data_IF_620115274659
#
_entry.id   IF_620115274659
#
_cell.length_a   1.000
_cell.length_b   1.000
_cell.length_c   1.000
_cell.angle_alpha   90.00
_cell.angle_beta   90.00
_cell.angle_gamma   90.00
#
_symmetry.space_group_name_H-M   'P 1'
#
loop_
_entity.id
_entity.type
_entity.pdbx_description
1 polymer ?
#
# COMPACT_ATOMS: atom_id res chain seq x y z
N UNK A 1 -13.46 18.59 -0.74
CA UNK A 1 -12.41 18.65 -1.42
C UNK A 1 -11.20 19.06 -0.99
N UNK A 2 -10.15 17.85 -1.31
CA UNK A 2 -8.92 17.85 -0.74
C UNK A 2 -8.25 19.41 -1.26
N UNK A 3 -7.65 19.92 -0.36
CA UNK A 3 -7.11 21.15 -0.74
C UNK A 3 -5.17 20.90 -0.84
N UNK A 4 -5.53 21.59 -2.31
CA UNK A 4 -4.00 21.66 -2.54
C UNK A 4 -2.83 22.84 -1.45
N UNK A 5 -3.59 23.46 -0.27
CA UNK A 5 -2.92 24.14 0.57
C UNK A 5 -2.20 23.40 1.74
N UNK A 6 -2.87 21.78 1.29
CA UNK A 6 -2.41 20.98 2.85
C UNK A 6 -1.00 21.18 3.48
N UNK A 7 -0.84 21.62 4.55
CA UNK A 7 0.72 22.17 5.03
C UNK A 7 1.47 20.57 5.12
N UNK A 8 0.80 19.33 5.18
CA UNK A 8 1.82 18.28 5.25
C UNK A 8 2.27 17.94 3.63
N UNK A 9 1.25 18.17 2.75
CA UNK A 9 1.74 17.42 1.58
C UNK A 9 2.23 19.11 1.07
N UNK A 10 2.68 19.95 1.27
CA UNK A 10 3.33 20.60 0.87
C UNK A 10 4.65 20.69 1.62
N UNK A 11 5.01 20.29 2.54
CA UNK A 11 6.14 19.82 3.31
C UNK A 11 7.06 19.17 2.72
N UNK A 12 6.48 17.51 2.63
CA UNK A 12 6.60 16.19 2.18
C UNK A 12 6.97 15.63 0.58
N UNK A 13 6.48 16.67 -0.25
CA UNK A 13 6.02 16.68 -1.74
C UNK A 13 7.39 16.25 -2.29
N UNK A 14 8.31 17.11 -1.86
CA UNK A 14 9.98 17.13 -2.22
C UNK A 14 10.34 15.36 -2.00
N UNK A 15 9.79 14.74 -1.57
CA UNK A 15 10.67 13.52 -1.33
C UNK A 15 9.83 12.58 -2.75
N UNK A 16 8.96 13.38 -3.64
CA UNK A 16 8.43 12.49 -4.67
C UNK A 16 10.04 12.72 -5.94
N UNK A 17 10.28 11.77 -6.29
CA UNK A 17 10.98 11.53 -7.72
C UNK A 17 10.30 10.90 -8.97
N UNK A 18 9.95 11.67 -9.44
CA UNK A 18 9.33 11.18 -11.15
C UNK A 18 10.50 10.95 -12.00
N UNK A 19 10.17 9.31 -12.14
CA UNK A 19 11.06 8.86 -13.10
C UNK A 19 9.86 8.09 -14.14
N UNK A 20 10.55 8.53 -15.67
CA UNK A 20 9.95 8.32 -17.10
C UNK A 20 10.07 7.18 -17.65
N UNK A 21 10.09 5.69 -18.04
CA UNK A 21 10.12 5.09 -18.07
C UNK A 21 9.23 4.27 -19.42
N UNK A 22 9.19 3.63 -20.29
CA UNK A 22 8.33 2.90 -21.92
C UNK A 22 8.07 1.67 -20.46
N UNK A 23 6.80 1.21 -21.21
CA UNK A 23 5.83 0.20 -20.84
C UNK A 23 4.95 0.54 -19.61
N UNK A 24 4.89 -0.48 -18.60
CA UNK A 24 3.90 -0.42 -17.36
C UNK A 24 3.14 -1.19 -17.48
N UNK A 25 2.30 -1.35 -16.16
CA UNK A 25 1.46 -2.53 -15.49
C UNK A 25 -0.12 -1.89 -15.51
N UNK A 26 -0.04 -0.98 -16.45
CA UNK A 26 -1.69 -0.75 -16.92
C UNK A 26 -2.56 0.55 -15.89
N UNK A 27 -1.31 1.15 -15.05
CA UNK A 27 -2.05 1.98 -13.86
C UNK A 27 -1.70 3.36 -14.45
N UNK A 28 -2.64 4.33 -13.70
CA UNK A 28 -2.13 5.74 -13.94
C UNK A 28 -0.81 6.23 -13.73
N UNK A 29 -0.55 5.79 -12.10
CA UNK A 29 1.05 6.14 -11.45
C UNK A 29 1.22 4.66 -10.57
N UNK A 30 2.46 3.99 -10.91
CA UNK A 30 3.12 3.77 -9.78
C UNK A 30 4.16 4.04 -8.46
N UNK A 31 3.64 4.16 -7.56
CA UNK A 31 4.31 4.58 -6.31
C UNK A 31 5.92 3.49 -5.71
N UNK A 32 6.87 3.84 -5.37
CA UNK A 32 7.63 2.61 -4.70
C UNK A 32 7.82 3.96 -3.51
N UNK A 33 7.33 3.75 -2.46
CA UNK A 33 7.92 3.60 -1.27
C UNK A 33 9.37 3.33 -0.22
N UNK A 34 10.40 4.65 -0.50
CA UNK A 34 11.84 3.40 -0.09
C UNK A 34 12.93 4.10 0.76
N UNK A 35 13.42 3.61 1.81
CA UNK A 35 14.49 3.88 2.75
C UNK A 35 15.84 4.56 1.88
N UNK A 36 16.53 5.54 1.99
CA UNK A 36 17.45 5.90 1.68
C UNK A 36 18.34 4.64 1.17
N UNK A 37 18.76 3.93 1.92
CA UNK A 37 19.99 2.54 2.03
C UNK A 37 19.25 1.87 0.65
N UNK A 38 18.10 1.58 0.68
CA UNK A 38 17.13 0.87 -0.55
C UNK A 38 17.03 1.14 -1.57
N UNK A 39 17.35 2.54 -2.07
CA UNK A 39 16.90 3.37 -3.03
C UNK A 39 17.42 2.56 -4.67
N UNK A 40 18.34 1.85 -4.34
CA UNK A 40 19.16 1.19 -5.73
C UNK A 40 18.12 -0.38 -6.12
N UNK A 41 17.44 -1.06 -5.17
CA UNK A 41 16.69 -2.13 -5.32
C UNK A 41 15.64 -1.68 -5.54
N UNK A 42 15.21 -0.80 -4.63
CA UNK A 42 13.46 -0.17 -5.64
C UNK A 42 13.73 0.52 -6.85
N UNK A 43 14.71 0.81 -7.45
CA UNK A 43 15.10 1.38 -9.00
C UNK A 43 15.05 0.05 -9.76
N UNK A 44 15.66 -1.26 -9.24
CA UNK A 44 15.76 -2.28 -9.88
C UNK A 44 14.42 -2.90 -10.30
N UNK A 45 13.53 -3.03 -9.23
CA UNK A 45 12.27 -3.51 -9.28
C UNK A 45 11.32 -2.56 -9.99
N UNK A 46 11.56 -1.44 -9.87
CA UNK A 46 10.48 -0.58 -10.41
C UNK A 46 10.92 -0.21 -12.07
N UNK A 47 12.37 -0.43 -12.28
CA UNK A 47 12.70 -1.12 -13.68
C UNK A 47 12.15 -2.33 -14.14
N UNK A 48 12.01 -3.04 -13.83
CA UNK A 48 12.21 -4.12 -14.00
C UNK A 48 9.82 -4.95 -14.47
N UNK A 49 9.40 -3.74 -13.52
CA UNK A 49 7.96 -3.79 -13.16
C UNK A 49 7.82 -2.85 -15.03
N UNK A 50 8.41 -1.88 -15.25
CA UNK A 50 8.65 -1.26 -16.16
C UNK A 50 7.12 0.08 -15.78
N UNK A 51 7.16 1.41 -16.76
CA UNK A 51 6.05 2.31 -16.95
C UNK A 51 6.90 3.94 -16.17
N UNK A 52 5.93 4.26 -15.74
CA UNK A 52 6.50 6.05 -15.21
C UNK A 52 5.97 5.36 -13.52
N UNK A 53 7.18 5.87 -12.66
CA UNK A 53 6.86 5.39 -11.56
C UNK A 53 7.41 7.10 -10.99
N UNK A 54 6.72 7.31 -9.65
CA UNK A 54 7.38 8.31 -8.27
C UNK A 54 8.12 6.96 -7.16
N UNK A 55 9.33 7.56 -7.00
CA UNK A 55 9.79 6.92 -6.10
C UNK A 55 9.88 8.23 -4.57
N UNK A 56 9.18 7.53 -3.79
CA UNK A 56 8.99 8.59 -3.25
C UNK A 56 10.41 8.12 -1.53
N UNK A 57 11.30 8.97 -1.26
CA UNK A 57 11.57 8.99 -0.13
C UNK A 57 10.66 8.85 0.96
N UNK A 58 10.77 7.65 1.79
CA UNK A 58 9.77 7.03 2.66
C UNK A 58 10.25 8.30 4.43
N UNK A 59 9.57 8.70 4.64
CA UNK A 59 9.51 9.67 6.02
C UNK A 59 9.83 9.01 7.32
N UNK A 60 10.92 9.52 7.72
CA UNK A 60 11.77 8.83 8.89
C UNK A 60 11.43 9.46 10.23
N UNK A 61 11.62 8.96 11.06
CA UNK A 61 10.84 9.37 12.56
C UNK A 61 12.07 10.57 13.07
N UNK A 62 13.03 10.65 12.75
CA UNK A 62 13.66 12.01 12.77
C UNK A 62 13.56 13.15 12.30
N UNK A 63 12.65 12.90 11.34
CA UNK A 63 12.22 14.16 10.43
C UNK A 63 11.08 14.79 10.67
N UNK A 64 10.46 14.30 11.87
CA UNK A 64 9.08 14.53 12.56
C UNK A 64 9.00 15.05 14.01
N UNK A 65 9.17 16.33 14.15
CA UNK A 65 8.58 17.35 15.30
C UNK A 65 7.65 16.63 16.45
N UNK A 66 7.69 16.54 17.41
CA UNK A 66 6.37 16.57 18.82
C UNK A 66 5.11 17.37 17.96
N UNK A 67 5.40 18.64 17.69
CA UNK A 67 4.26 19.23 16.33
C UNK A 67 3.81 18.68 15.74
N UNK A 68 4.44 17.97 15.02
CA UNK A 68 3.70 17.01 13.54
C UNK A 68 3.18 15.99 14.41
N UNK A 69 3.48 15.39 15.11
CA UNK A 69 2.61 14.39 15.64
C UNK A 69 1.26 14.82 16.31
N UNK A 70 1.16 16.01 17.11
CA UNK A 70 0.23 16.40 17.75
C UNK A 70 -0.67 16.99 16.39
N UNK A 71 -0.20 17.66 15.33
CA UNK A 71 -0.97 18.19 14.38
C UNK A 71 -1.56 16.85 13.69
N UNK A 72 -1.06 15.85 13.28
CA UNK A 72 -1.45 14.87 12.51
C UNK A 72 -2.38 13.63 13.13
N UNK A 73 -2.25 13.89 14.21
CA UNK A 73 -3.11 12.86 15.29
C UNK A 73 -4.25 13.42 15.38
N UNK A 74 -4.37 15.03 15.26
CA UNK A 74 -5.76 15.38 15.64
C UNK A 74 -6.18 15.45 14.03
N UNK A 75 -5.67 15.65 13.33
CA UNK A 75 -6.09 16.59 11.57
C UNK A 75 -6.44 14.88 10.73
N UNK A 76 -5.28 14.32 10.94
CA UNK A 76 -5.65 13.00 9.89
C UNK A 76 -5.68 11.71 10.69
N UNK A 77 -5.08 11.16 11.83
CA UNK A 77 -5.19 10.37 12.34
C UNK A 77 -5.30 10.13 14.30
N UNK A 78 -7.07 10.56 13.97
CA UNK A 78 -7.48 10.24 15.72
C UNK A 78 -7.03 9.21 16.50
N UNK A 79 -6.69 9.43 18.57
CA UNK A 79 -5.79 8.54 18.54
C UNK A 79 -4.52 8.31 18.67
N UNK A 80 -3.82 9.31 17.50
CA UNK A 80 -2.78 8.53 17.54
C UNK A 80 -1.76 9.07 18.95
N UNK A 81 -2.21 10.41 19.67
CA UNK A 81 -1.41 10.99 20.55
C UNK A 81 -0.76 9.91 21.95
N UNK A 82 -1.63 8.48 21.92
CA UNK A 82 -0.94 8.02 22.97
C UNK A 82 -0.11 6.85 22.72
N UNK A 83 0.90 7.29 21.69
CA UNK A 83 1.65 6.11 21.26
C UNK A 83 3.54 6.52 21.59
N UNK A 84 4.10 5.94 22.15
CA UNK A 84 5.59 5.48 22.35
C UNK A 84 6.32 4.66 21.13
N UNK A 85 5.94 4.71 19.80
CA UNK A 85 6.25 4.31 18.76
C UNK A 85 6.38 5.19 17.46
N UNK A 86 7.66 6.02 17.69
CA UNK A 86 8.16 7.13 16.74
C UNK A 86 8.18 6.07 15.35
N UNK A 87 8.11 4.98 15.18
CA UNK A 87 8.04 4.08 13.67
C UNK A 87 6.92 4.12 12.67
N UNK A 88 5.82 4.21 13.50
CA UNK A 88 4.10 3.81 12.62
C UNK A 88 3.79 4.93 12.22
N UNK A 89 3.72 6.55 12.67
CA UNK A 89 3.40 7.73 11.99
C UNK A 89 4.32 7.50 10.54
N UNK A 90 5.52 7.86 10.68
CA UNK A 90 6.05 7.67 9.33
C UNK A 90 5.85 7.07 8.81
N UNK A 91 5.74 5.77 8.77
CA UNK A 91 4.77 4.42 7.97
C UNK A 91 3.81 4.95 7.24
N UNK A 92 2.85 4.84 8.12
CA UNK A 92 1.52 5.62 7.75
C UNK A 92 1.37 6.89 7.17
N UNK A 93 2.11 8.08 7.18
CA UNK A 93 2.37 9.02 6.30
C UNK A 93 2.35 9.01 5.04
N UNK A 94 3.65 8.30 4.57
CA UNK A 94 4.47 8.09 3.33
C UNK A 94 3.68 7.35 2.41
N UNK A 95 2.56 6.03 2.89
CA UNK A 95 1.48 5.98 2.43
C UNK A 95 0.39 7.31 1.91
N UNK A 96 -0.21 8.02 3.42
CA UNK A 96 -0.82 9.41 3.06
C UNK A 96 -0.29 9.85 2.12
N UNK A 97 0.60 10.19 1.97
CA UNK A 97 1.61 11.26 0.26
C UNK A 97 1.51 10.73 -0.73
N UNK A 98 1.44 8.92 -1.03
CA UNK A 98 1.04 8.39 -2.08
C UNK A 98 -0.14 8.89 -2.63
N UNK A 99 -1.38 8.99 -1.52
CA UNK A 99 -2.21 9.04 -1.90
C UNK A 99 -2.92 10.53 -2.37
N UNK A 100 -2.47 10.72 -1.23
CA UNK A 100 -2.49 12.55 -1.52
C UNK A 100 -2.46 12.93 -3.29
N UNK A 101 -1.08 12.72 -3.11
CA UNK A 101 -0.74 13.14 -4.72
C UNK A 101 -1.03 12.17 -5.72
N UNK A 102 -2.07 11.45 -5.57
CA UNK A 102 -3.03 10.47 -6.56
C UNK A 102 -3.72 11.12 -6.76
N UNK A 103 -5.03 12.02 -5.58
CA UNK A 103 -5.78 13.06 -5.80
C UNK A 103 -5.49 14.02 -6.85
N UNK A 104 -4.06 14.63 -6.27
CA UNK A 104 -4.13 15.64 -6.36
C UNK A 104 -3.48 16.33 -8.30
N UNK A 105 -3.30 14.74 -8.55
CA UNK A 105 -3.11 14.48 -10.18
C UNK A 105 -3.88 13.81 -11.10
N UNK A 106 -5.26 13.57 -10.50
CA UNK A 106 -6.32 12.94 -10.76
C UNK A 106 -5.92 11.70 -11.28
N UNK A 107 -5.64 10.79 -10.62
CA UNK A 107 -5.35 9.90 -10.98
C UNK A 107 -6.24 8.70 -10.20
N UNK A 108 -6.62 7.28 -11.19
CA UNK A 108 -7.92 6.64 -10.82
C UNK A 108 -7.39 5.86 -10.65
N UNK A 109 -6.57 5.10 -10.70
CA UNK A 109 -5.99 3.73 -10.44
C UNK A 109 -4.14 3.92 -10.28
N UNK A 110 -3.52 3.34 -9.19
CA UNK A 110 -2.68 3.47 -8.79
C UNK A 110 -2.06 2.06 -8.16
N UNK A 111 -0.79 2.16 -7.75
CA UNK A 111 0.15 0.68 -7.49
C UNK A 111 1.03 1.11 -6.33
N UNK A 112 1.13 0.97 -5.51
CA UNK A 112 2.09 1.29 -4.03
C UNK A 112 2.87 0.09 -3.85
N UNK A 113 4.01 -0.07 -4.31
CA UNK A 113 5.31 -1.28 -3.31
C UNK A 113 6.10 -0.11 -2.60
N UNK A 114 6.45 -1.14 -1.53
CA UNK A 114 7.19 -0.70 -0.88
C UNK A 114 8.34 -1.18 -0.82
N UNK A 115 10.18 -0.95 -0.41
CA UNK A 115 11.55 -1.25 -1.48
C UNK A 115 12.22 -2.62 -1.03
N UNK A 116 11.38 -3.29 -0.54
CA UNK A 116 11.92 -4.66 -0.02
C UNK A 116 11.29 -5.89 -1.01
N UNK A 117 10.56 -5.81 -1.86
CA UNK A 117 10.17 -6.29 -2.43
C UNK A 117 10.91 -7.68 -3.68
N UNK A 118 9.96 -8.11 -3.97
CA UNK A 118 10.54 -9.24 -5.39
C UNK A 118 9.21 -9.88 -5.85
N UNK A 119 9.43 -9.88 -7.22
CA UNK A 119 8.40 -10.56 -8.16
C UNK A 119 8.55 -12.22 -8.71
N UNK A 120 8.18 -13.15 -7.85
CA UNK A 120 8.28 -14.47 -7.67
C UNK A 120 7.63 -14.75 -8.92
N UNK A 121 6.26 -14.56 -9.08
CA UNK A 121 5.66 -14.99 -10.74
C UNK A 121 5.45 -14.34 -11.40
N UNK A 122 6.67 -13.21 -11.69
CA UNK A 122 6.58 -12.56 -13.08
C UNK A 122 6.06 -11.31 -12.61
N UNK A 123 6.14 -10.20 -14.00
CA UNK A 123 5.85 -9.12 -13.99
C UNK A 123 4.36 -9.03 -15.21
N UNK A 124 4.38 -10.29 -15.44
CA UNK A 124 3.21 -10.58 -16.95
C UNK A 124 1.86 -10.91 -15.72
N UNK A 125 2.30 -11.83 -14.82
CA UNK A 125 0.89 -12.16 -13.92
C UNK A 125 0.20 -10.44 -13.41
N UNK A 126 1.46 -9.99 -13.05
CA UNK A 126 1.06 -8.64 -12.12
C UNK A 126 0.26 -7.48 -13.00
N UNK A 127 0.53 -7.78 -14.71
CA UNK A 127 -0.13 -7.37 -15.50
C UNK A 127 -1.54 -7.68 -15.80
N UNK A 128 -1.29 -8.88 -15.51
CA UNK A 128 -2.92 -9.78 -15.58
C UNK A 128 -3.80 -8.98 -15.05
N UNK A 129 -3.28 -9.37 -13.66
CA UNK A 129 -4.11 -9.33 -12.29
C UNK A 129 -4.71 -8.05 -12.14
N UNK A 130 -4.40 -6.61 -12.15
CA UNK A 130 -3.89 -5.56 -12.75
C UNK A 130 -5.33 -5.03 -13.74
N UNK A 131 -4.72 -5.73 -14.89
CA UNK A 131 -6.15 -5.99 -15.99
C UNK A 131 -7.43 -6.44 -15.44
N UNK A 132 -7.52 -7.10 -14.82
CA UNK A 132 -8.45 -7.78 -14.39
C UNK A 132 -9.41 -7.50 -13.25
N UNK A 133 -8.07 -6.53 -12.30
CA UNK A 133 -8.91 -5.71 -10.77
C UNK A 133 -9.76 -4.50 -11.54
N UNK A 134 -9.03 -4.26 -12.61
CA UNK A 134 -9.82 -2.50 -12.87
C UNK A 134 -10.95 -3.00 -13.70
N UNK A 135 -11.31 -4.10 -14.17
CA UNK A 135 -12.70 -4.53 -14.91
C UNK A 135 -13.91 -4.98 -14.05
N UNK A 136 -13.68 -5.05 -12.57
CA UNK A 136 -14.35 -5.69 -11.47
C UNK A 136 -14.73 -4.55 -10.70
N UNK A 137 -15.95 -4.61 -10.08
CA UNK A 137 -16.25 -3.57 -8.83
C UNK A 137 -15.81 -3.96 -7.54
N UNK A 138 -14.36 -4.20 -7.50
CA UNK A 138 -13.50 -3.63 -6.40
C UNK A 138 -12.30 -2.78 -6.73
N UNK A 139 -12.12 -2.24 -5.00
CA UNK A 139 -11.60 -0.67 -5.32
C UNK A 139 -10.44 -1.13 -4.48
N UNK A 140 -9.66 -2.52 -3.70
CA UNK A 140 -8.33 -2.56 -3.60
C UNK A 140 -8.31 -4.26 -4.17
N UNK A 141 -6.48 -4.03 -4.45
CA UNK A 141 -6.29 -5.56 -4.97
C UNK A 141 -4.87 -5.62 -3.93
N UNK A 142 -4.94 -6.60 -3.34
CA UNK A 142 -3.66 -6.81 -2.01
C UNK A 142 -2.42 -8.20 -3.60
N UNK A 143 -1.57 -7.32 -4.28
CA UNK A 143 -0.71 -8.22 -4.62
C UNK A 143 -0.20 -8.89 -3.96
N UNK A 144 0.39 -8.74 -3.06
CA UNK A 144 1.22 -9.61 -1.95
C UNK A 144 0.42 -9.33 -0.30
N UNK A 145 0.40 -10.14 0.41
CA UNK A 145 -0.21 -11.05 1.91
C UNK A 145 0.48 -11.44 2.71
N UNK A 146 1.05 -11.13 3.76
CA UNK A 146 1.64 -12.18 4.85
C UNK A 146 0.84 -13.32 5.71
N UNK A 147 -0.83 -12.56 5.62
CA UNK A 147 -1.83 -13.73 6.30
C UNK A 147 -2.82 -13.72 5.99
N UNK A 148 -3.85 -14.51 5.79
CA UNK A 148 -5.13 -14.46 5.31
C UNK A 148 -5.58 -15.64 6.07
N UNK A 149 -7.08 -15.10 7.02
CA UNK A 149 -7.32 -16.20 7.44
C UNK A 149 -8.28 -16.75 6.58
N UNK A 150 -8.37 -18.27 6.05
CA UNK A 150 -8.31 -19.06 4.99
C UNK A 150 -10.13 -19.69 5.84
N UNK A 151 -11.47 -18.80 4.90
CA UNK A 151 -12.89 -19.70 5.18
C UNK A 151 -13.70 -19.92 4.08
N UNK A 152 -14.58 -20.44 4.42
CA UNK A 152 -15.34 -20.85 3.30
C UNK A 152 -16.40 -19.51 2.65
N UNK A 153 -15.81 -18.18 2.89
CA UNK A 153 -16.87 -16.97 2.55
C UNK A 153 -16.16 -16.46 0.85
N UNK A 154 -14.72 -17.03 0.74
CA UNK A 154 -13.85 -16.38 -0.16
C UNK A 154 -14.87 -17.24 -2.20
N UNK A 155 -14.87 -16.22 -2.67
CA UNK A 155 -15.42 -16.31 -4.12
C UNK A 155 -14.35 -15.88 -5.18
N UNK A 156 -14.10 -16.71 -6.23
CA UNK A 156 -13.74 -16.45 -7.22
C UNK A 156 -14.39 -15.06 -8.31
N UNK A 157 -13.78 -14.18 -8.59
CA UNK A 157 -14.59 -12.87 -9.08
C UNK A 157 -14.33 -12.57 -10.72
N UNK A 158 -13.13 -13.50 -11.21
CA UNK A 158 -12.30 -13.06 -12.02
C UNK A 158 -10.89 -14.36 -12.29
N UNK A 159 -10.11 -15.11 -13.66
CA UNK A 159 -9.63 -16.07 -13.72
C UNK A 159 -8.24 -16.00 -12.40
N UNK A 160 -7.90 -14.45 -12.14
CA UNK A 160 -6.78 -14.69 -11.16
C UNK A 160 -7.47 -14.44 -9.85
N UNK A 161 -8.51 -13.93 -9.70
CA UNK A 161 -8.77 -12.97 -8.31
C UNK A 161 -9.17 -13.32 -7.19
N UNK A 162 -9.21 -13.12 -6.63
CA UNK A 162 -10.37 -14.24 -5.39
C UNK A 162 -11.10 -12.40 -4.04
N UNK A 163 -12.46 -12.82 -3.93
CA UNK A 163 -12.69 -11.59 -3.43
C UNK A 163 -12.99 -12.01 -2.18
N UNK A 164 -12.04 -11.35 -1.12
CA UNK A 164 -11.46 -11.30 0.42
C UNK A 164 -12.45 -10.69 1.21
N UNK A 165 -13.46 -9.44 0.61
CA UNK A 165 -13.64 -8.47 1.38
C UNK A 165 -14.38 -8.64 2.76
N UNK A 166 -14.26 -7.94 3.57
CA UNK A 166 -14.74 -8.02 4.78
C UNK A 166 -13.68 -8.55 5.44
N UNK A 167 -12.24 -9.28 5.21
CA UNK A 167 -11.13 -10.18 5.78
C UNK A 167 -10.59 -9.33 6.07
N UNK A 168 -10.03 -10.13 7.15
CA UNK A 168 -8.47 -9.04 7.99
C UNK A 168 -7.42 -9.71 7.41
N UNK A 169 -6.68 -8.47 6.15
CA UNK A 169 -5.59 -8.68 5.47
C UNK A 169 -4.04 -8.32 6.29
N UNK A 170 -2.90 -8.75 6.71
CA UNK A 170 -1.83 -7.69 6.75
C UNK A 170 -0.99 -7.79 5.68
N UNK A 171 -0.09 -6.86 6.03
CA UNK A 171 0.83 -6.54 4.97
C UNK A 171 0.90 -6.04 3.74
N UNK A 172 1.05 -4.23 3.28
CA UNK A 172 0.90 -3.86 2.28
C UNK A 172 1.96 -3.25 1.47
N UNK A 173 2.65 -4.71 1.60
CA UNK A 173 4.02 -4.22 0.41
C UNK A 173 3.74 -3.86 -0.74
N UNK A 174 2.54 -4.39 -1.36
CA UNK A 174 2.16 -3.83 -2.69
C UNK A 174 0.27 -4.53 -2.77
N UNK A 175 -0.13 -3.14 -3.46
CA UNK A 175 -1.29 -2.59 -3.20
C UNK A 175 -1.51 -2.13 -4.59
N UNK A 176 -2.32 -2.76 -4.99
CA UNK A 176 -2.87 -1.95 -6.34
C UNK A 176 -4.49 -0.70 -6.26
N UNK A 177 -5.02 0.14 -5.99
CA UNK A 177 -5.88 1.11 -5.63
C UNK A 177 -6.48 2.03 -6.12
N UNK A 178 -7.98 2.00 -6.18
CA UNK A 178 -8.68 2.74 -7.23
C UNK A 178 -9.29 4.15 -6.29
N UNK A 179 -9.54 5.39 -6.77
CA UNK A 179 -9.41 6.88 -6.67
C UNK A 179 -10.47 6.28 -5.58
N UNK A 180 -11.32 5.41 -5.77
CA UNK A 180 -13.06 5.83 -4.33
C UNK A 180 -12.24 5.15 -3.03
N UNK A 181 -11.37 4.46 -3.40
CA UNK A 181 -10.63 4.20 -2.26
C UNK A 181 -10.17 5.16 -1.12
N UNK A 182 -9.39 5.68 -2.12
CA UNK A 182 -8.64 6.44 -1.62
C UNK A 182 -9.27 7.84 -1.15
N UNK A 183 -10.64 8.15 -1.67
CA UNK A 183 -11.08 9.16 -1.36
C UNK A 183 -12.22 8.29 -0.17
N UNK A 184 -12.61 7.39 0.12
CA UNK A 184 -13.31 7.66 1.17
C UNK A 184 -12.43 7.12 2.37
N UNK A 185 -11.40 6.55 1.71
CA UNK A 185 -10.19 5.88 3.17
C UNK A 185 -9.49 7.60 3.73
N UNK A 186 -9.25 8.86 3.19
CA UNK A 186 -8.76 10.02 3.75
C UNK A 186 -9.98 10.72 4.18
N UNK A 187 -11.24 10.56 3.95
CA UNK A 187 -12.60 10.99 4.33
C UNK A 187 -13.11 10.55 5.50
N UNK A 188 -12.73 8.94 5.53
CA UNK A 188 -13.04 8.77 6.80
C UNK A 188 -12.25 8.75 8.13
N UNK A 189 -10.63 8.78 7.91
CA UNK A 189 -9.90 9.41 9.33
C UNK A 189 -9.79 7.90 9.59
N UNK A 190 -9.34 7.25 9.49
CA UNK A 190 -9.09 5.81 10.03
C UNK A 190 -8.50 5.94 11.39
N UNK A 191 -8.85 4.97 12.35
CA UNK A 191 -8.26 5.24 13.71
C UNK A 191 -6.99 4.25 13.59
N UNK A 192 -5.68 5.01 14.01
CA UNK A 192 -4.64 4.48 14.01
C UNK A 192 -4.10 3.65 15.13
N UNK A 193 -4.52 4.27 16.45
CA UNK A 193 -4.83 3.42 17.65
C UNK A 193 -5.12 1.80 18.13
N UNK A 194 -4.41 1.08 18.40
CA UNK A 194 -3.04 0.54 18.72
C UNK A 194 -2.48 0.01 17.71
N UNK A 195 -3.19 0.30 15.85
CA UNK A 195 -2.62 -1.07 15.20
C UNK A 195 -1.55 -0.05 14.43
N UNK A 196 -0.64 -1.16 13.67
CA UNK A 196 -0.19 -1.36 12.57
C UNK A 196 -0.42 -0.18 11.06
N UNK A 197 -0.01 0.09 10.38
CA UNK A 197 -0.29 0.82 8.88
C UNK A 197 -1.30 -0.22 8.54
N UNK A 198 -0.92 -1.84 8.07
CA UNK A 198 -1.27 -2.81 7.49
C UNK A 198 -2.76 -3.24 8.34
N UNK A 199 -2.79 -3.33 9.12
CA UNK A 199 -4.14 -3.50 9.95
C UNK A 199 -5.17 -2.33 10.17
N UNK A 200 -4.32 -0.90 10.52
CA UNK A 200 -5.47 0.24 10.31
C UNK A 200 -6.11 -0.03 8.81
N UNK A 201 -5.46 -0.22 7.35
CA UNK A 201 -5.86 -0.43 6.38
C UNK A 201 -7.39 -1.60 6.45
N UNK A 202 -6.82 -2.97 7.08
CA UNK A 202 -7.35 -3.75 6.32
C UNK A 202 -8.47 -3.89 7.72
N UNK A 203 -8.78 -3.44 8.55
CA UNK A 203 -9.67 -2.67 9.58
C UNK A 203 -11.11 -1.85 8.76
N UNK A 204 -10.17 -1.02 8.06
CA UNK A 204 -11.01 0.04 7.60
C UNK A 204 -11.75 -0.39 6.52
N UNK A 205 -10.94 -1.50 5.68
CA UNK A 205 -11.49 -2.15 4.59
C UNK A 205 -12.85 -3.32 5.27
N UNK A 206 -12.63 -3.93 6.43
CA UNK A 206 -13.94 -5.02 6.78
C UNK A 206 -14.71 -4.10 7.31
N UNK A 207 -14.55 -2.97 7.88
CA UNK A 207 -15.63 -2.14 8.24
C UNK A 207 -16.43 -1.66 7.64
N UNK A 208 -15.60 -0.91 6.82
CA UNK A 208 -16.67 0.04 5.35
C UNK A 208 -17.16 -0.64 4.05
N UNK A 209 -16.95 -2.13 4.28
CA UNK A 209 -16.96 -3.20 3.29
C UNK A 209 -16.91 -2.72 1.72
N UNK A 210 -15.04 -2.46 1.70
CA UNK A 210 -14.55 -2.15 0.37
C UNK A 210 -14.56 -3.32 -0.29
N UNK A 211 -15.08 -3.06 -0.98
CA UNK A 211 -14.32 -4.66 -2.31
C UNK A 211 -13.15 -4.53 -2.01
N UNK A 212 -12.47 -5.86 -1.68
CA UNK A 212 -10.86 -6.01 -1.50
C UNK A 212 -10.64 -7.84 -2.30
N UNK A 213 -9.92 -7.63 -3.12
CA UNK A 213 -9.04 -8.83 -3.61
C UNK A 213 -7.71 -9.24 -3.54
N UNK A 214 -7.33 -10.29 -3.65
CA UNK A 214 -6.12 -10.88 -3.58
C UNK A 214 -6.03 -12.09 -4.76
N UNK A 215 -4.68 -11.88 -5.43
CA UNK A 215 -4.64 -12.88 -6.59
C UNK A 215 -5.09 -14.17 -5.91
N UNK A 216 -4.86 -15.14 -6.74
CA UNK A 216 -5.23 -17.02 -6.41
C UNK A 216 -4.06 -17.17 -5.91
N UNK A 217 -2.07 -16.68 -6.16
CA UNK A 217 -1.63 -16.94 -5.86
C UNK A 217 -0.44 -15.75 -5.65
N UNK A 218 -0.01 -15.36 -4.62
CA UNK A 218 0.81 -14.00 -4.04
C UNK A 218 2.04 -13.70 -5.30
N UNK A 219 1.86 -12.39 -5.87
CA UNK A 219 2.74 -11.88 -6.76
C UNK A 219 3.99 -11.00 -6.33
N UNK A 220 3.67 -10.70 -5.43
CA UNK A 220 4.97 -10.13 -4.37
C UNK A 220 5.03 -10.18 -3.44
N UNK A 221 6.71 -10.62 -2.87
CA UNK A 221 7.28 -11.22 -1.59
C UNK A 221 8.29 -10.08 -1.41
N UNK A 222 8.42 -10.12 -0.13
CA UNK A 222 9.00 -9.06 0.76
C UNK A 222 10.19 -10.11 1.50
N UNK A 223 11.84 -9.41 0.31
CA UNK A 223 13.34 -10.00 0.90
C UNK A 223 13.30 -9.63 2.21
N UNK A 224 12.47 -9.77 3.66
CA UNK A 224 13.09 -9.38 4.84
C UNK A 224 14.26 -10.13 5.83
N UNK A 225 14.59 -10.90 5.04
CA UNK A 225 15.42 -11.96 5.22
C UNK A 225 16.58 -11.22 4.73
N UNK A 226 16.57 -10.83 3.57
CA UNK A 226 17.72 -10.36 2.65
C UNK A 226 18.30 -8.92 3.38
N UNK A 227 17.35 -8.00 3.17
CA UNK A 227 17.59 -6.14 3.65
C UNK A 227 16.99 -6.10 4.74
N UNK A 228 16.34 -7.19 6.08
CA UNK A 228 16.22 -6.74 7.54
C UNK A 228 14.71 -6.05 7.58
N UNK A 229 14.31 -6.64 8.76
CA UNK A 229 12.71 -5.27 8.94
C UNK A 229 12.98 -4.59 9.98
N UNK A 230 13.02 -3.19 9.21
CA UNK A 230 12.87 -2.20 10.59
C UNK A 230 11.87 -2.18 12.05
N UNK A 231 10.99 -3.50 11.44
CA UNK A 231 10.13 -3.86 12.82
C UNK A 231 10.50 -4.59 13.70
N UNK A 232 12.02 -5.79 13.39
CA UNK A 232 12.45 -6.35 14.32
C UNK A 232 11.67 -8.17 14.41
N UNK A 233 10.57 -7.83 13.10
CA UNK A 233 10.26 -9.38 13.08
C UNK A 233 10.46 -9.89 11.78
N UNK A 234 11.23 -10.54 11.56
CA UNK A 234 12.19 -11.39 10.32
C UNK A 234 11.19 -12.71 10.40
N UNK A 235 10.18 -13.07 10.73
CA UNK A 235 9.52 -14.22 10.40
C UNK A 235 8.63 -14.13 9.28
N UNK A 236 8.86 -14.85 7.94
CA UNK A 236 8.09 -14.81 7.06
C UNK A 236 6.60 -15.57 7.81
N UNK A 237 5.43 -15.00 7.53
CA UNK A 237 4.20 -15.48 7.66
C UNK A 237 3.87 -15.86 6.65
N UNK A 238 3.71 -17.79 6.28
CA UNK A 238 3.28 -18.01 5.28
C UNK A 238 2.11 -18.09 4.17
N UNK A 239 1.88 -17.62 3.22
CA UNK A 239 0.43 -17.80 2.15
C UNK A 239 0.18 -19.18 2.89
N UNK A 240 -0.98 -18.87 4.00
CA UNK A 240 -1.94 -19.91 4.22
C UNK A 240 -2.92 -20.71 3.59
N UNK A 241 -3.66 -20.03 2.55
CA UNK A 241 -5.24 -20.20 1.73
C UNK A 241 -4.59 -21.18 0.26
N UNK A 242 -5.09 -22.11 0.23
CA UNK A 242 -5.21 -22.67 -0.97
C UNK A 242 -6.31 -22.78 -1.66
N UNK A 243 -6.41 -22.00 -2.53
CA UNK A 243 -7.93 -21.59 -3.56
C UNK A 243 -7.93 -22.31 -4.73
N UNK A 244 -7.22 -23.20 -4.78
CA UNK A 244 -7.24 -23.89 -6.25
C UNK A 244 -8.76 -24.94 -6.00
N UNK A 245 -9.67 -24.75 -5.37
CA UNK A 245 -10.36 -25.26 -4.73
C UNK A 245 -11.93 -24.27 -4.43
N UNK A 246 -11.65 -23.06 -4.95
CA UNK A 246 -12.74 -22.02 -4.82
C UNK A 246 -12.76 -21.57 -6.17
#
# INVERSE_FOLDING_TARGET
MINKKDGVYNRFRGNFKYIKQKGGIGVDMTYCISMPNRISHAKKKMKELGGNYKLFNAIRPDLLTTTDYATMSLTYFPGFMSFNKKTKLPVALSFFMCYYDALVNGYDTICIFEDDIDFPSGVDKIKKSISEFKNIDHEMLFMGYCHLNCHDGYSRVSEELIDVSGTHLVCNHALCIKRTFIEKYLKGKPLFYPHHNDQVLSLFCARNRIGTVVPNVSLVNQKREEMGSQNGNNRLMPDTCNFNNI
#
